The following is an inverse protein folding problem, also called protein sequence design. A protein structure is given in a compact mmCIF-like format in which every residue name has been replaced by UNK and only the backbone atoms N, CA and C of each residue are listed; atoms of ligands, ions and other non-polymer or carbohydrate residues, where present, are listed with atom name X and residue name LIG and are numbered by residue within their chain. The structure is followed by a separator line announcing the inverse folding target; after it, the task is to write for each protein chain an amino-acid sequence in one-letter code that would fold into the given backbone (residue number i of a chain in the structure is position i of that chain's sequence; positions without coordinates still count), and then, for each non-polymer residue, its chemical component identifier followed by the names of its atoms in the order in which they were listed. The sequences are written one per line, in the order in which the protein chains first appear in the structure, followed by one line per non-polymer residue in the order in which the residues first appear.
data_IF_363884841005
#
_entry.id   IF_363884841005
#
_cell.length_a   1.000
_cell.length_b   1.000
_cell.length_c   1.000
_cell.angle_alpha   90.00
_cell.angle_beta   90.00
_cell.angle_gamma   90.00
#
_symmetry.space_group_name_H-M   'P 1'
#
loop_
_entity.id
_entity.type
_entity.pdbx_description
1 polymer ?
#
# COMPACT_ATOMS: atom_id res chain seq x y z
N UNK A 1 50.53 -10.19 49.78
CA UNK A 1 50.83 -10.85 48.57
C UNK A 1 50.52 -12.31 48.52
N UNK A 2 50.74 -12.94 47.25
CA UNK A 2 50.31 -14.44 47.11
C UNK A 2 51.41 -15.09 46.49
N UNK A 3 52.60 -16.09 46.69
CA UNK A 3 53.44 -16.09 46.61
C UNK A 3 53.19 -17.61 45.48
N UNK A 4 53.44 -17.72 44.13
CA UNK A 4 53.01 -18.81 43.13
C UNK A 4 53.85 -20.32 43.56
N UNK A 5 55.19 -19.96 44.31
CA UNK A 5 56.02 -21.05 44.66
C UNK A 5 55.70 -21.69 46.16
N UNK A 6 55.25 -20.96 46.95
CA UNK A 6 54.50 -21.24 48.51
C UNK A 6 53.20 -21.71 48.31
N UNK A 7 52.14 -21.57 47.19
CA UNK A 7 50.80 -21.61 47.09
C UNK A 7 50.32 -21.03 48.17
N UNK A 8 50.36 -19.64 48.92
CA UNK A 8 50.06 -19.38 49.95
C UNK A 8 50.33 -17.93 49.48
N UNK A 9 48.84 -17.23 50.69
CA UNK A 9 48.90 -15.50 50.80
C UNK A 9 49.49 -15.23 52.22
N UNK A 10 50.24 -14.58 51.81
CA UNK A 10 51.07 -13.76 53.40
C UNK A 10 50.25 -12.14 53.08
N UNK A 11 50.41 -11.68 54.82
CA UNK A 11 50.74 -10.38 55.31
C UNK A 11 51.46 -10.00 54.83
N UNK A 12 52.02 -8.64 54.91
CA UNK A 12 53.41 -8.22 54.78
C UNK A 12 54.55 -8.45 55.63
N UNK A 13 54.57 -8.83 56.75
CA UNK A 13 55.50 -9.02 57.87
C UNK A 13 55.98 -10.24 57.40
N UNK A 14 54.99 -11.46 56.95
CA UNK A 14 55.71 -12.93 56.68
C UNK A 14 56.14 -13.03 55.18
N UNK A 15 55.31 -11.67 54.59
CA UNK A 15 56.29 -11.27 52.77
C UNK A 15 58.13 -11.38 53.11
N UNK A 16 58.45 -10.21 54.01
CA UNK A 16 59.55 -9.99 54.47
C UNK A 16 61.09 -11.34 54.21
N UNK A 17 60.43 -12.34 54.27
CA UNK A 17 61.77 -13.09 53.74
C UNK A 17 61.40 -13.32 52.52
N UNK A 18 60.41 -13.26 51.76
CA UNK A 18 60.93 -13.11 49.89
C UNK A 18 61.62 -12.37 49.20
N UNK A 19 61.92 -11.34 50.35
CA UNK A 19 62.76 -9.94 49.58
C UNK A 19 64.11 -10.34 50.23
N UNK A 20 64.13 -10.49 51.33
CA UNK A 20 66.05 -10.70 51.71
C UNK A 20 66.45 -11.84 51.67
N UNK A 21 65.47 -13.07 51.90
CA UNK A 21 66.25 -14.56 51.40
C UNK A 21 66.81 -14.88 50.26
N UNK A 22 68.40 -15.09 50.06
CA UNK A 22 68.37 -15.79 48.83
C UNK A 22 67.78 -16.99 48.25
N UNK A 23 67.05 -17.69 49.29
CA UNK A 23 66.44 -18.57 49.41
C UNK A 23 65.22 -18.48 48.24
N UNK A 24 64.17 -17.41 48.69
CA UNK A 24 62.97 -17.28 48.57
C UNK A 24 62.55 -16.03 47.55
N UNK A 25 63.84 -15.14 47.25
CA UNK A 25 63.78 -14.21 46.58
C UNK A 25 63.53 -14.18 44.60
N UNK A 26 63.96 -15.85 44.24
CA UNK A 26 63.26 -16.45 42.93
C UNK A 26 61.43 -16.64 42.87
N UNK A 27 60.94 -16.79 44.42
CA UNK A 27 59.50 -17.09 44.29
C UNK A 27 58.78 -15.88 43.60
N UNK A 28 57.87 -16.27 42.67
CA UNK A 28 56.92 -15.45 41.76
C UNK A 28 55.63 -15.09 42.96
N UNK A 29 55.80 -13.31 43.43
CA UNK A 29 54.77 -12.68 43.97
C UNK A 29 53.82 -12.14 43.26
N UNK A 30 52.60 -12.23 43.47
CA UNK A 30 51.48 -11.47 42.81
C UNK A 30 50.48 -10.95 43.93
N UNK A 31 50.16 -10.02 43.38
CA UNK A 31 48.22 -9.32 44.09
C UNK A 31 47.85 -10.30 44.81
N UNK A 32 47.68 -9.79 45.89
CA UNK A 32 47.11 -11.01 46.89
C UNK A 32 45.34 -11.27 46.48
N UNK A 33 44.58 -12.37 46.01
CA UNK A 33 43.69 -12.86 45.75
C UNK A 33 42.79 -13.91 46.61
N UNK A 34 41.64 -13.85 46.70
CA UNK A 34 40.53 -14.57 47.96
C UNK A 34 40.75 -15.90 47.28
N UNK A 35 40.95 -15.94 45.83
CA UNK A 35 40.41 -17.19 44.62
C UNK A 35 42.07 -17.50 44.33
N UNK A 36 43.21 -17.86 45.41
CA UNK A 36 44.59 -18.61 45.18
C UNK A 36 44.03 -20.09 44.86
N UNK A 37 43.16 -20.71 45.81
CA UNK A 37 42.87 -22.16 45.61
C UNK A 37 41.95 -22.65 44.70
N UNK A 38 41.31 -21.60 43.59
CA UNK A 38 40.97 -21.85 42.76
C UNK A 38 41.79 -22.44 41.30
N UNK A 39 43.22 -21.67 41.77
CA UNK A 39 44.52 -21.53 40.81
C UNK A 39 45.10 -22.99 40.76
N UNK A 40 45.14 -23.99 42.29
CA UNK A 40 45.69 -25.19 42.75
C UNK A 40 44.94 -25.92 42.00
N UNK A 41 45.56 -27.22 41.53
CA UNK A 41 45.37 -28.31 41.15
C UNK A 41 44.93 -29.07 42.19
N UNK A 42 43.45 -29.83 42.38
CA UNK A 42 43.24 -30.66 43.52
C UNK A 42 43.26 -31.99 43.63
N UNK A 43 44.18 -32.63 42.35
CA UNK A 43 44.73 -33.34 42.46
C UNK A 43 46.53 -33.90 42.96
N UNK A 44 46.93 -32.68 42.72
CA UNK A 44 48.76 -32.91 42.73
C UNK A 44 48.83 -31.65 43.71
N UNK A 45 47.80 -31.08 43.90
CA UNK A 45 48.65 -29.77 44.92
C UNK A 45 49.81 -28.57 44.24
N UNK A 46 49.71 -28.80 42.68
CA UNK A 46 50.58 -27.80 42.13
C UNK A 46 49.87 -26.35 41.17
N UNK A 47 50.21 -25.69 40.67
CA UNK A 47 49.47 -24.67 40.30
C UNK A 47 49.35 -25.02 38.58
N UNK A 48 47.70 -24.63 38.48
CA UNK A 48 47.34 -24.69 37.29
C UNK A 48 47.68 -23.68 35.97
N UNK A 49 48.99 -24.06 34.93
CA UNK A 49 49.94 -23.24 34.42
C UNK A 49 49.51 -24.06 33.09
N UNK A 50 48.75 -24.52 32.88
CA UNK A 50 48.76 -25.37 31.38
C UNK A 50 46.95 -25.28 31.30
N UNK A 51 47.15 -25.35 29.71
CA UNK A 51 45.48 -25.23 29.42
C UNK A 51 45.25 -26.21 28.86
N UNK A 52 44.45 -27.03 28.63
CA UNK A 52 43.84 -28.26 27.97
C UNK A 52 42.88 -27.50 26.79
N UNK A 53 43.19 -27.80 25.51
CA UNK A 53 42.29 -26.92 24.68
C UNK A 53 40.92 -28.56 24.06
N UNK A 54 41.88 -29.51 24.61
CA UNK A 54 41.09 -30.48 23.77
C UNK A 54 39.78 -30.69 25.13
N UNK A 55 40.16 -30.48 26.62
CA UNK A 55 39.06 -30.42 27.48
C UNK A 55 38.57 -29.26 27.93
N UNK A 56 38.86 -28.29 27.49
CA UNK A 56 39.09 -26.64 27.83
C UNK A 56 38.97 -26.22 29.01
N UNK A 57 39.83 -26.73 29.81
CA UNK A 57 40.40 -26.61 31.09
C UNK A 57 41.52 -26.27 31.69
N UNK A 58 42.05 -25.27 32.48
CA UNK A 58 43.42 -25.03 33.02
C UNK A 58 44.16 -26.29 34.03
N UNK A 59 45.07 -27.09 33.80
CA UNK A 59 45.78 -28.30 34.39
C UNK A 59 46.89 -27.67 34.86
N UNK A 60 47.29 -28.92 35.58
CA UNK A 60 48.90 -28.70 35.95
C UNK A 60 49.93 -29.09 35.23
N UNK A 61 51.38 -29.71 35.22
CA UNK A 61 52.07 -30.25 34.61
C UNK A 61 51.79 -31.82 34.96
N UNK A 62 51.50 -32.09 36.25
CA UNK A 62 51.29 -33.77 35.94
C UNK A 62 50.14 -33.92 35.63
N UNK A 63 49.68 -33.26 35.44
CA UNK A 63 48.03 -33.60 34.96
C UNK A 63 48.20 -34.25 33.54
N UNK A 64 49.10 -33.26 33.09
CA UNK A 64 49.33 -33.59 31.35
C UNK A 64 50.16 -34.85 30.78
N UNK A 65 50.57 -35.13 32.15
CA UNK A 65 51.27 -36.83 31.96
C UNK A 65 50.51 -37.91 32.00
N UNK A 66 49.39 -37.77 32.66
CA UNK A 66 48.46 -38.65 33.60
C UNK A 66 47.26 -38.35 32.77
N UNK A 67 46.14 -37.88 33.54
CA UNK A 67 45.09 -38.20 32.48
C UNK A 67 45.22 -37.43 31.37
N UNK A 68 45.63 -36.28 30.73
CA UNK A 68 45.30 -35.58 29.93
C UNK A 68 46.83 -36.02 28.61
N UNK A 69 47.01 -37.41 29.14
CA UNK A 69 47.88 -37.58 27.64
C UNK A 69 47.97 -37.84 26.36
N UNK A 70 48.24 -36.94 25.57
CA UNK A 70 48.12 -36.77 24.31
C UNK A 70 47.23 -35.29 23.99
N UNK A 71 46.55 -35.21 24.37
CA UNK A 71 45.62 -34.13 24.27
C UNK A 71 46.56 -32.91 23.94
N UNK A 72 45.46 -31.76 23.26
CA UNK A 72 46.70 -30.39 22.85
C UNK A 72 46.36 -29.51 23.85
N UNK A 73 48.10 -29.58 24.48
CA UNK A 73 48.11 -28.85 25.24
C UNK A 73 48.78 -27.48 25.19
N UNK A 74 48.94 -26.41 26.41
CA UNK A 74 49.70 -25.22 26.13
C UNK A 74 49.42 -24.39 27.06
N UNK A 75 50.85 -23.98 27.20
CA UNK A 75 50.95 -22.53 28.39
C UNK A 75 49.72 -21.53 28.72
N UNK A 76 49.52 -21.76 30.18
CA UNK A 76 47.49 -20.84 29.82
C UNK A 76 47.52 -19.15 29.60
N UNK A 77 49.55 -18.92 29.80
CA UNK A 77 49.73 -17.56 29.12
C UNK A 77 49.26 -17.52 28.05
N UNK A 78 49.90 -18.51 26.80
CA UNK A 78 49.84 -18.60 25.63
C UNK A 78 48.49 -18.66 25.05
N UNK A 79 47.66 -19.47 25.63
CA UNK A 79 46.32 -19.60 25.71
C UNK A 79 45.30 -18.33 26.16
N UNK A 80 45.80 -17.98 27.14
CA UNK A 80 44.80 -16.72 27.28
C UNK A 80 45.50 -15.35 26.17
N UNK A 81 46.38 -15.26 25.77
CA UNK A 81 46.56 -14.21 24.68
C UNK A 81 46.02 -14.50 23.16
N UNK A 82 46.37 -16.07 23.46
CA UNK A 82 45.16 -15.65 21.72
C UNK A 82 43.47 -15.90 22.21
N UNK A 83 42.95 -16.29 23.46
CA UNK A 83 41.57 -15.96 23.62
C UNK A 83 41.54 -14.34 23.84
N UNK A 84 42.21 -13.44 24.14
CA UNK A 84 42.40 -11.93 24.43
C UNK A 84 42.10 -11.39 23.29
N UNK A 85 42.98 -11.68 21.90
CA UNK A 85 42.84 -11.71 20.26
C UNK A 85 41.42 -11.85 20.60
N UNK A 86 40.79 -13.03 20.29
CA UNK A 86 39.28 -13.67 19.86
C UNK A 86 38.48 -12.71 20.36
N UNK A 87 38.48 -12.46 21.49
CA UNK A 87 37.24 -11.50 22.37
C UNK A 87 37.63 -10.37 22.09
N UNK A 88 39.09 -9.73 21.67
CA UNK A 88 38.94 -8.41 20.92
C UNK A 88 38.20 -8.46 19.74
N UNK A 89 38.25 -9.45 18.72
CA UNK A 89 37.70 -9.34 17.55
C UNK A 89 36.13 -10.09 17.40
N UNK A 90 35.81 -10.31 18.18
CA UNK A 90 34.39 -10.57 18.90
C UNK A 90 33.52 -8.82 19.38
N UNK A 91 34.35 -8.40 19.90
CA UNK A 91 33.68 -7.11 20.65
C UNK A 91 33.98 -6.20 19.43
N UNK A 92 35.03 -5.41 18.53
CA UNK A 92 34.67 -5.07 17.08
C UNK A 92 33.29 -5.86 16.56
N UNK A 93 33.18 -6.90 16.57
CA UNK A 93 31.98 -7.70 15.52
C UNK A 93 30.54 -7.16 16.00
N UNK A 94 30.79 -7.47 17.48
CA UNK A 94 29.33 -6.73 18.38
C UNK A 94 29.29 -5.39 18.21
N UNK A 95 30.60 -4.40 18.65
CA UNK A 95 30.30 -2.95 17.96
C UNK A 95 30.02 -2.08 16.57
N UNK A 96 30.26 -2.93 15.64
CA UNK A 96 30.27 -2.68 14.35
C UNK A 96 28.66 -3.09 13.59
N UNK A 97 28.03 -4.39 14.72
CA UNK A 97 26.80 -4.62 15.16
C UNK A 97 25.70 -3.78 15.46
N UNK A 98 26.26 -3.40 16.15
CA UNK A 98 25.44 -2.07 17.16
C UNK A 98 25.23 -0.50 16.11
N UNK A 99 26.05 -0.26 15.48
CA UNK A 99 26.33 0.87 14.89
C UNK A 99 25.76 0.61 13.67
N UNK A 100 25.75 -0.84 13.08
CA UNK A 100 24.42 -0.50 12.02
C UNK A 100 23.07 -0.75 12.44
N UNK A 101 22.78 -1.54 13.44
CA UNK A 101 20.91 -1.39 13.62
C UNK A 101 20.92 -0.04 14.70
N UNK A 102 21.82 0.61 14.93
CA UNK A 102 21.58 2.10 15.50
C UNK A 102 21.28 3.05 13.95
N UNK A 103 21.86 2.92 12.67
CA UNK A 103 21.76 3.35 11.92
C UNK A 103 20.12 3.06 10.90
N UNK A 104 19.96 1.42 11.35
CA UNK A 104 18.53 0.98 10.90
C UNK A 104 17.35 1.40 11.48
N UNK A 105 17.55 1.52 12.49
CA UNK A 105 16.44 2.32 13.84
C UNK A 105 16.46 3.88 13.45
N UNK A 106 17.15 4.62 13.05
CA UNK A 106 16.94 5.47 12.30
C UNK A 106 16.41 5.87 11.42
N UNK A 107 17.01 5.28 10.27
CA UNK A 107 16.09 5.08 8.78
C UNK A 107 14.55 4.81 8.97
N UNK A 108 14.42 3.48 9.65
CA UNK A 108 13.04 3.23 9.71
C UNK A 108 11.99 3.88 10.48
N UNK A 109 12.84 4.83 11.75
CA UNK A 109 12.26 5.93 12.26
C UNK A 109 11.73 7.21 11.52
N UNK A 110 12.59 7.58 10.51
CA UNK A 110 12.76 8.69 9.65
C UNK A 110 11.48 8.36 8.13
N UNK A 111 11.69 6.82 8.21
CA UNK A 111 10.37 6.36 7.41
C UNK A 111 9.00 6.49 7.56
N UNK A 112 8.79 5.76 8.63
CA UNK A 112 7.87 5.77 9.57
C UNK A 112 7.00 7.13 9.94
N UNK A 113 8.10 8.15 10.04
CA UNK A 113 7.67 10.02 10.54
C UNK A 113 7.22 10.36 8.60
N UNK A 114 8.14 10.24 7.82
CA UNK A 114 7.39 10.73 6.74
C UNK A 114 6.45 10.03 5.75
N UNK A 115 5.95 8.38 6.20
CA UNK A 115 5.47 7.73 6.02
C UNK A 115 3.37 8.39 6.72
N UNK A 116 3.96 8.88 7.88
CA UNK A 116 2.80 9.67 8.22
C UNK A 116 2.56 10.70 7.92
N UNK A 117 3.77 11.85 7.70
CA UNK A 117 3.23 12.81 7.07
C UNK A 117 2.75 12.71 5.59
N UNK A 118 2.77 11.54 4.71
CA UNK A 118 2.37 11.40 3.60
C UNK A 118 0.73 11.28 3.65
N UNK A 119 0.78 10.35 4.65
CA UNK A 119 -0.91 10.00 4.80
C UNK A 119 -1.57 11.21 5.23
N UNK A 120 -0.82 12.00 6.40
CA UNK A 120 -1.71 13.29 6.19
C UNK A 120 -1.64 14.33 5.22
N UNK A 121 -1.02 14.38 4.48
CA UNK A 121 -1.36 15.22 3.60
C UNK A 121 -2.30 14.32 2.18
N UNK A 122 -2.36 12.86 2.29
CA UNK A 122 -3.19 12.43 1.49
C UNK A 122 -4.40 12.35 1.83
N UNK A 123 -4.92 12.54 3.21
CA UNK A 123 -6.54 13.05 3.80
C UNK A 123 -6.28 14.36 3.55
N UNK A 124 -5.55 15.63 3.90
CA UNK A 124 -6.05 16.83 3.52
C UNK A 124 -6.38 16.85 2.34
N UNK A 125 -5.71 16.57 1.27
CA UNK A 125 -5.81 16.70 -0.27
C UNK A 125 -7.00 16.28 -0.38
N UNK A 126 -7.40 15.07 0.42
CA UNK A 126 -8.84 14.41 -0.10
C UNK A 126 -10.03 14.95 0.52
N UNK A 127 -9.91 15.96 1.22
CA UNK A 127 -11.10 16.56 2.31
C UNK A 127 -11.36 17.74 1.46
N UNK A 128 -10.50 18.36 0.79
CA UNK A 128 -10.02 19.27 -0.29
C UNK A 128 -10.83 19.04 -1.22
N UNK A 129 -11.07 18.23 -1.73
CA UNK A 129 -11.31 17.56 -2.87
C UNK A 129 -12.81 17.16 -2.74
N UNK A 130 -13.37 16.56 -1.32
CA UNK A 130 -14.57 16.27 -1.23
C UNK A 130 -15.44 17.46 -0.84
N UNK A 131 -14.46 18.62 -0.04
CA UNK A 131 -15.67 19.98 -0.15
C UNK A 131 -15.81 20.95 -1.29
N UNK A 132 -14.80 20.51 -2.08
CA UNK A 132 -15.71 21.41 -3.31
C UNK A 132 -16.25 20.66 -4.43
N UNK A 133 -16.80 19.22 -4.14
CA UNK A 133 -17.52 18.57 -4.62
C UNK A 133 -18.68 18.81 -4.22
N UNK A 134 -18.60 19.11 -3.08
CA UNK A 134 -20.06 18.95 -1.66
C UNK A 134 -20.56 20.81 -2.29
N UNK A 135 -19.61 21.66 -2.16
CA UNK A 135 -20.29 23.07 -2.64
C UNK A 135 -20.32 22.92 -4.01
N UNK A 136 -19.82 22.22 -5.01
CA UNK A 136 -20.71 21.75 -6.24
C UNK A 136 -22.07 21.50 -6.88
N UNK A 137 -22.66 20.20 -5.82
CA UNK A 137 -23.45 20.27 -5.25
C UNK A 137 -24.39 20.76 -4.76
N UNK A 138 -24.06 21.52 -3.66
CA UNK A 138 -25.44 22.64 -3.34
C UNK A 138 -25.53 23.79 -4.08
N UNK A 139 -24.40 23.93 -5.04
CA UNK A 139 -24.62 25.11 -5.87
C UNK A 139 -25.73 24.68 -6.99
N UNK A 140 -25.68 23.35 -7.21
CA UNK A 140 -26.81 23.09 -8.46
C UNK A 140 -28.19 22.72 -8.00
N UNK A 141 -27.68 22.26 -6.30
CA UNK A 141 -29.44 22.36 -5.88
C UNK A 141 -30.19 24.11 -5.88
N UNK A 142 -29.28 25.03 -5.29
CA UNK A 142 -29.54 26.22 -5.64
C UNK A 142 -30.26 26.65 -6.64
N UNK A 143 -29.14 26.10 -7.64
CA UNK A 143 -29.73 26.39 -9.33
C UNK A 143 -31.23 25.75 -9.57
N UNK A 144 -31.73 24.31 -8.97
CA UNK A 144 -32.88 23.96 -9.36
C UNK A 144 -34.14 24.40 -8.41
N UNK A 145 -33.47 25.24 -7.14
CA UNK A 145 -34.56 26.05 -6.83
C UNK A 145 -35.21 27.11 -7.53
N UNK A 146 -34.06 27.63 -7.75
CA UNK A 146 -34.04 29.05 -8.49
C UNK A 146 -34.91 28.71 -9.83
N UNK A 147 -34.49 27.77 -10.68
CA UNK A 147 -35.29 27.75 -11.55
C UNK A 147 -36.81 26.80 -11.42
N UNK A 148 -36.90 26.26 -10.72
CA UNK A 148 -38.66 25.56 -9.97
C UNK A 148 -39.51 27.70 -9.38
N UNK A 149 -38.61 28.15 -9.09
CA UNK A 149 -39.59 29.37 -8.26
C UNK A 149 -39.22 30.49 -9.35
N UNK A 150 -38.80 30.67 -10.48
CA UNK A 150 -38.73 31.55 -11.51
C UNK A 150 -39.83 31.16 -12.29
N UNK A 151 -40.22 29.28 -12.71
CA UNK A 151 -41.22 29.18 -13.25
C UNK A 151 -42.44 29.32 -12.36
N UNK A 152 -42.51 28.86 -11.44
CA UNK A 152 -43.74 29.27 -10.64
C UNK A 152 -44.27 30.60 -10.56
N UNK A 153 -43.36 31.22 -10.12
CA UNK A 153 -43.81 32.96 -10.32
C UNK A 153 -44.61 33.30 -11.80
N UNK A 154 -43.40 33.14 -12.40
CA UNK A 154 -44.21 33.32 -14.12
C UNK A 154 -45.26 32.98 -14.91
N UNK A 155 -45.89 31.66 -14.22
CA UNK A 155 -46.75 31.05 -14.93
C UNK A 155 -48.21 31.47 -13.64
N UNK A 156 -48.21 31.74 -12.02
CA UNK A 156 -48.58 32.02 -11.74
C UNK A 156 -49.24 33.87 -11.59
N UNK A 157 -48.42 34.85 -11.88
CA UNK A 157 -48.79 35.96 -12.23
C UNK A 157 -49.32 36.20 -13.69
N UNK A 158 -48.90 34.79 -14.36
CA UNK A 158 -50.03 34.61 -15.89
C UNK A 158 -50.95 34.58 -15.82
N UNK A 159 -51.70 33.84 -14.89
CA UNK A 159 -52.62 32.86 -14.63
C UNK A 159 -53.72 34.14 -13.54
N UNK A 160 -52.71 34.89 -12.62
CA UNK A 160 -53.48 35.14 -11.93
C UNK A 160 -54.30 36.94 -12.76
N UNK A 161 -53.06 37.45 -14.23
CA UNK A 161 -53.84 38.15 -15.15
C UNK A 161 -54.72 38.01 -16.10
N UNK A 162 -54.97 36.22 -16.53
CA UNK A 162 -56.11 35.71 -16.59
C UNK A 162 -57.50 35.58 -15.87
N UNK A 163 -56.98 35.98 -14.94
CA UNK A 163 -58.41 35.89 -13.20
C UNK A 163 -59.06 36.99 -13.28
N UNK A 164 -58.39 37.91 -13.38
CA UNK A 164 -59.28 39.20 -12.93
C UNK A 164 -59.48 39.55 -14.16
N UNK A 165 -58.88 39.15 -15.59
CA UNK A 165 -59.96 39.41 -16.90
C UNK A 165 -61.25 38.73 -16.86
N UNK A 166 -61.10 37.31 -16.45
CA UNK A 166 -62.47 37.10 -16.28
C UNK A 166 -63.53 37.58 -15.37
N UNK A 167 -63.04 37.69 -14.40
CA UNK A 167 -63.45 38.65 -13.27
C UNK A 167 -64.22 39.37 -13.64
N UNK A 168 -63.58 40.36 -14.13
CA UNK A 168 -63.66 41.71 -14.96
C UNK A 168 -64.81 41.78 -16.26
N UNK A 169 -64.86 40.60 -17.23
CA UNK A 169 -65.61 40.48 -17.74
C UNK A 169 -67.16 39.86 -17.06
N UNK A 170 -67.28 38.85 -16.47
CA UNK A 170 -68.28 38.49 -15.63
C UNK A 170 -69.00 39.32 -14.81
N UNK A 171 -68.56 40.48 -14.43
CA UNK A 171 -68.87 41.56 -13.70
C UNK A 171 -69.77 42.20 -14.51
N UNK A 172 -68.98 42.54 -16.03
CA UNK A 172 -69.91 43.23 -17.11
C UNK A 172 -71.14 42.74 -17.84
N UNK A 173 -70.94 41.01 -17.65
CA UNK A 173 -71.88 40.69 -18.39
C UNK A 173 -73.06 40.28 -17.17
N UNK A 174 -72.86 40.20 -15.80
CA UNK A 174 -73.71 40.47 -14.82
C UNK A 174 -74.06 41.75 -15.04
N UNK A 175 -73.80 42.74 -14.85
CA UNK A 175 -74.72 44.42 -15.32
C UNK A 175 -75.47 44.12 -16.59
N UNK A 176 -74.93 44.25 -17.25
CA UNK A 176 -75.89 43.43 -18.82
C UNK A 176 -76.75 42.92 -18.58
N UNK A 177 -76.78 41.55 -18.02
CA UNK A 177 -77.54 41.08 -17.68
C UNK A 177 -79.12 41.21 -16.88
N UNK A 178 -78.65 42.10 -15.77
CA UNK A 178 -79.18 43.00 -14.72
C UNK A 178 -80.27 44.42 -16.01
N UNK A 179 -79.53 45.08 -16.77
CA UNK A 179 -80.37 46.19 -17.24
C UNK A 179 -81.21 45.57 -18.51
N UNK A 180 -80.59 44.07 -18.75
CA UNK A 180 -81.86 43.57 -19.84
C UNK A 180 -83.13 43.26 -19.03
N UNK A 181 -82.94 42.83 -18.26
CA UNK A 181 -84.15 41.86 -16.95
C UNK A 181 -84.94 43.13 -16.51
N UNK A 182 -84.06 44.35 -16.36
CA UNK A 182 -84.83 45.59 -15.98
C UNK A 182 -85.63 45.91 -17.56
N UNK A 183 -85.11 45.82 -18.40
CA UNK A 183 -85.47 46.59 -19.56
C UNK A 183 -86.92 45.44 -20.06
N UNK A 184 -87.04 44.15 -19.72
CA UNK A 184 -87.68 43.54 -20.53
C UNK A 184 -89.37 43.74 -19.20
N UNK A 185 -89.42 44.36 -18.43
CA UNK A 185 -90.37 44.95 -17.10
C UNK A 185 -90.55 46.14 -17.37
N UNK A 186 -90.33 46.90 -18.66
CA UNK A 186 -90.75 47.80 -18.90
C UNK A 186 -92.15 47.73 -19.85
N UNK A 187 -93.34 48.96 -19.48
CA UNK A 187 -94.21 48.90 -19.95
C UNK A 187 -94.29 49.77 -21.13
N UNK A 188 -93.71 51.02 -21.29
CA UNK A 188 -93.38 52.15 -22.06
C UNK A 188 -92.45 51.34 -23.02
N UNK A 189 -93.56 50.98 -23.98
CA UNK A 189 -93.10 50.79 -25.45
C UNK A 189 -92.38 51.61 -26.32
N UNK A 190 -92.15 52.89 -26.00
CA UNK A 190 -90.92 53.68 -26.70
C UNK A 190 -89.80 53.68 -26.00
N UNK A 191 -89.88 53.75 -25.05
CA UNK A 191 -88.94 53.70 -24.09
C UNK A 191 -88.11 52.35 -24.00
N UNK A 192 -88.58 51.13 -24.06
CA UNK A 192 -88.04 49.81 -24.54
C UNK A 192 -87.44 49.78 -25.98
N UNK A 193 -88.19 50.35 -27.01
CA UNK A 193 -87.42 50.04 -28.61
C UNK A 193 -86.24 50.81 -28.53
N UNK A 194 -86.26 52.17 -27.83
CA UNK A 194 -85.00 53.05 -27.87
C UNK A 194 -83.74 52.13 -26.95
N UNK A 195 -84.46 51.85 -25.64
CA UNK A 195 -83.12 51.24 -24.89
C UNK A 195 -82.30 50.17 -25.38
N UNK A 196 -83.71 49.19 -25.78
CA UNK A 196 -83.36 47.82 -26.91
C UNK A 196 -82.51 48.00 -28.22
N UNK A 197 -82.64 48.97 -28.45
CA UNK A 197 -81.80 49.47 -29.98
C UNK A 197 -79.78 49.46 -29.48
N UNK A 198 -79.92 50.72 -28.11
CA UNK A 198 -78.59 50.93 -27.45
C UNK A 198 -77.93 49.88 -27.24
N UNK A 199 -78.80 48.69 -26.24
CA UNK A 199 -78.11 47.66 -25.62
C UNK A 199 -77.66 46.54 -26.80
N UNK A 200 -78.36 46.14 -27.71
CA UNK A 200 -78.49 45.30 -28.58
C UNK A 200 -77.11 45.59 -29.89
N UNK A 201 -76.89 47.01 -29.96
CA UNK A 201 -76.04 47.14 -30.66
C UNK A 201 -74.20 47.53 -30.04
N UNK A 202 -74.18 47.28 -28.81
CA UNK A 202 -73.01 46.76 -28.17
C UNK A 202 -72.77 45.33 -28.49
N UNK A 203 -71.91 45.05 -29.13
CA UNK A 203 -71.34 43.97 -29.64
C UNK A 203 -71.28 42.90 -28.29
N UNK A 204 -72.03 41.86 -27.57
CA UNK A 204 -71.04 40.97 -26.56
C UNK A 204 -69.80 40.83 -26.81
N UNK A 205 -68.85 41.19 -25.92
CA UNK A 205 -67.53 40.28 -26.09
C UNK A 205 -67.19 38.99 -26.40
N UNK A 206 -68.05 38.45 -27.63
CA UNK A 206 -67.48 37.56 -28.24
C UNK A 206 -65.87 37.20 -28.67
N UNK A 207 -65.65 35.91 -28.15
CA UNK A 207 -64.38 35.42 -28.19
C UNK A 207 -63.14 35.66 -27.88
N UNK A 208 -63.63 35.90 -26.44
CA UNK A 208 -62.12 35.74 -25.31
C UNK A 208 -61.88 34.13 -25.72
N UNK A 209 -61.15 33.18 -25.73
CA UNK A 209 -61.12 31.91 -25.76
C UNK A 209 -61.24 31.49 -24.84
N UNK A 210 -62.37 30.30 -24.80
CA UNK A 210 -62.52 29.45 -23.20
C UNK A 210 -61.23 29.23 -22.82
N UNK A 211 -60.71 29.51 -21.74
CA UNK A 211 -59.51 29.41 -20.79
C UNK A 211 -59.50 27.56 -21.06
N UNK A 212 -58.43 27.04 -20.78
CA UNK A 212 -58.20 25.46 -20.76
C UNK A 212 -57.06 25.22 -19.75
N UNK A 213 -57.61 24.84 -18.76
CA UNK A 213 -56.83 24.81 -17.87
C UNK A 213 -56.44 23.42 -17.74
N UNK A 214 -55.42 23.25 -17.72
CA UNK A 214 -54.22 22.07 -17.72
C UNK A 214 -54.64 20.99 -16.34
N UNK A 215 -54.61 19.59 -16.49
CA UNK A 215 -54.35 18.66 -15.34
C UNK A 215 -53.38 19.04 -14.80
N UNK A 216 -53.49 18.62 -13.31
CA UNK A 216 -52.43 18.81 -12.11
C UNK A 216 -51.41 17.70 -12.06
N UNK A 217 -50.24 18.22 -12.71
CA UNK A 217 -48.55 17.59 -12.26
C UNK A 217 -47.64 18.69 -13.13
N UNK A 218 -47.30 19.81 -12.57
CA UNK A 218 -46.53 20.56 -12.76
C UNK A 218 -45.50 20.75 -12.52
N UNK A 219 -44.85 19.61 -11.26
CA UNK A 219 -43.12 19.51 -11.38
C UNK A 219 -42.70 17.97 -11.07
N UNK A 220 -44.02 17.15 -10.92
CA UNK A 220 -43.49 15.43 -10.97
C UNK A 220 -42.32 15.51 -11.31
N UNK A 221 -42.42 15.81 -12.74
CA UNK A 221 -40.89 15.17 -13.84
C UNK A 221 -39.33 15.69 -13.14
N UNK A 222 -39.09 16.79 -12.27
CA UNK A 222 -38.51 17.90 -12.08
C UNK A 222 -37.80 16.73 -10.75
N UNK A 223 -38.64 16.00 -9.72
CA UNK A 223 -38.25 15.34 -8.84
C UNK A 223 -37.81 14.37 -9.34
N UNK A 224 -38.53 13.52 -10.54
CA UNK A 224 -37.81 11.88 -10.78
C UNK A 224 -36.51 12.69 -11.57
N UNK A 225 -36.60 13.54 -12.25
CA UNK A 225 -35.39 13.85 -13.00
C UNK A 225 -33.89 13.82 -11.86
N UNK A 226 -34.26 14.62 -10.99
CA UNK A 226 -33.14 14.78 -9.66
C UNK A 226 -33.10 13.64 -8.91
N UNK A 227 -33.96 12.50 -9.02
CA UNK A 227 -33.89 11.01 -8.29
C UNK A 227 -33.01 10.27 -9.57
N UNK A 228 -33.15 10.36 -10.69
CA UNK A 228 -32.33 9.46 -11.85
C UNK A 228 -31.23 10.08 -11.52
N UNK A 229 -30.74 11.54 -11.22
CA UNK A 229 -29.16 12.35 -11.51
C UNK A 229 -28.74 11.42 -9.79
N UNK A 230 -29.51 11.45 -9.11
CA UNK A 230 -28.55 10.78 -7.51
C UNK A 230 -28.65 9.26 -8.02
N UNK A 231 -29.55 8.51 -8.31
CA UNK A 231 -29.29 7.25 -8.97
C UNK A 231 -27.75 6.94 -9.66
N UNK A 232 -27.50 7.75 -10.82
CA UNK A 232 -26.43 7.75 -11.50
C UNK A 232 -24.68 8.16 -10.55
N UNK A 233 -25.08 9.04 -9.72
CA UNK A 233 -24.10 9.60 -8.93
C UNK A 233 -23.62 8.26 -7.80
N UNK A 234 -24.58 8.00 -7.08
CA UNK A 234 -24.40 6.67 -6.23
C UNK A 234 -23.69 5.76 -7.11
N UNK A 235 -24.00 5.10 -8.36
CA UNK A 235 -23.35 4.19 -8.86
C UNK A 235 -21.88 4.85 -9.46
N UNK A 236 -21.28 5.73 -10.13
CA UNK A 236 -19.95 6.46 -9.85
C UNK A 236 -19.86 6.42 -8.86
N UNK A 237 -19.84 6.68 -7.79
CA UNK A 237 -19.56 6.73 -6.40
C UNK A 237 -19.16 5.14 -5.49
N UNK A 238 -20.18 4.01 -6.00
CA UNK A 238 -19.50 2.66 -5.44
C UNK A 238 -18.29 2.38 -6.55
N UNK A 239 -18.50 2.33 -8.11
CA UNK A 239 -17.47 2.34 -8.47
C UNK A 239 -16.08 2.52 -8.26
N UNK A 240 -15.62 3.56 -8.34
CA UNK A 240 -14.46 4.52 -7.77
C UNK A 240 -13.92 4.57 -6.14
N UNK A 241 -15.24 4.07 -5.11
CA UNK A 241 -14.43 3.79 -4.00
C UNK A 241 -13.85 2.23 -4.30
N UNK A 242 -14.38 1.31 -5.20
CA UNK A 242 -13.39 0.17 -5.24
C UNK A 242 -11.85 0.33 -5.38
N UNK A 243 -11.63 1.67 -6.51
CA UNK A 243 -10.10 1.88 -6.27
C UNK A 243 -9.53 2.49 -5.64
N UNK A 244 -10.45 3.36 -5.07
CA UNK A 244 -9.82 4.05 -3.66
C UNK A 244 -9.46 3.17 -2.74
N UNK A 245 -9.81 2.55 -2.23
CA UNK A 245 -9.93 1.32 -1.16
C UNK A 245 -8.69 0.41 -1.60
N UNK A 246 -8.51 0.45 -3.15
CA UNK A 246 -7.56 -0.87 -3.16
C UNK A 246 -6.19 -0.53 -3.12
N UNK A 247 -6.26 1.19 -3.33
CA UNK A 247 -5.04 2.15 -3.53
C UNK A 247 -4.56 2.15 -2.15
N UNK A 248 -5.51 2.67 -1.02
CA UNK A 248 -4.86 2.24 0.03
C UNK A 248 -4.56 1.27 0.56
N UNK A 249 -4.83 0.42 0.36
CA UNK A 249 -4.66 -0.99 0.95
C UNK A 249 -2.81 -1.78 0.05
N UNK A 250 -2.28 -0.77 -0.59
CA UNK A 250 -1.24 -1.35 -1.26
C UNK A 250 -0.01 -0.61 -0.26
N UNK A 251 -0.71 0.55 0.28
CA UNK A 251 1.10 1.34 0.99
C UNK A 251 1.44 0.50 1.97
N UNK A 252 2.67 -0.17 2.15
CA UNK A 252 3.57 -0.77 3.07
C UNK A 252 4.43 -0.21 3.07
N UNK A 253 4.47 0.22 4.69
CA UNK A 253 6.18 0.97 5.04
C UNK A 253 7.17 0.68 5.44
N UNK A 254 7.12 -0.77 5.60
CA UNK A 254 7.84 -1.98 5.23
C UNK A 254 7.97 -3.18 4.43
N UNK A 255 8.81 -3.06 3.42
CA UNK A 255 9.07 -4.13 2.52
C UNK A 255 9.53 -5.52 3.65
N UNK A 256 9.40 -6.46 3.35
CA UNK A 256 9.90 -7.87 3.66
C UNK A 256 11.02 -7.89 3.88
N UNK A 257 11.83 -7.84 4.98
CA UNK A 257 13.74 -8.33 4.92
C UNK A 257 13.86 -8.92 3.09
N UNK A 258 14.86 -8.25 2.62
CA UNK A 258 15.56 -9.19 1.69
C UNK A 258 15.81 -10.55 2.34
N UNK A 259 15.58 -11.50 1.53
CA UNK A 259 16.15 -12.95 1.42
C UNK A 259 17.32 -12.94 1.03
N UNK A 260 18.42 -13.30 2.05
CA UNK A 260 19.42 -13.87 1.97
C UNK A 260 20.28 -14.96 1.61
N UNK A 261 19.27 -15.91 2.43
CA UNK A 261 19.62 -17.70 2.40
C UNK A 261 18.43 -17.99 1.11
N UNK A 262 18.61 -19.44 0.77
CA UNK A 262 18.01 -20.03 -0.67
C UNK A 262 17.15 -20.60 -0.10
N UNK A 263 17.02 -20.98 1.49
CA UNK A 263 15.65 -21.39 1.90
C UNK A 263 15.00 -20.19 2.04
N UNK A 264 15.27 -19.14 2.15
CA UNK A 264 14.00 -17.93 2.91
C UNK A 264 13.58 -17.52 0.69
N UNK A 265 14.32 -17.53 -0.15
CA UNK A 265 13.97 -17.23 -1.15
C UNK A 265 13.02 -18.04 -1.69
N UNK A 266 12.92 -19.99 -1.24
CA UNK A 266 12.36 -20.61 -1.66
C UNK A 266 10.90 -20.39 -1.26
N UNK A 267 10.62 -19.72 0.01
CA UNK A 267 9.37 -18.90 0.23
C UNK A 267 8.79 -18.30 -0.92
N UNK A 268 9.03 -18.12 -1.52
CA UNK A 268 8.61 -17.25 -2.67
C UNK A 268 8.30 -18.40 -4.10
N UNK A 269 9.06 -19.25 -3.94
CA UNK A 269 8.84 -19.83 -5.00
C UNK A 269 7.83 -20.11 -6.09
N UNK A 270 7.92 -19.79 -7.38
CA UNK A 270 7.15 -20.01 -8.14
C UNK A 270 7.03 -21.23 -9.18
N UNK A 271 6.19 -21.91 -9.51
CA UNK A 271 6.06 -22.84 -10.85
C UNK A 271 6.11 -22.19 -11.59
N UNK A 272 6.82 -21.94 -12.78
CA UNK A 272 6.42 -21.10 -14.10
C UNK A 272 6.52 -22.40 -15.25
N UNK A 273 5.57 -22.58 -15.85
CA UNK A 273 5.70 -23.18 -17.08
C UNK A 273 5.60 -22.20 -18.16
N UNK A 274 6.50 -22.70 -19.46
CA UNK A 274 6.76 -22.13 -20.57
C UNK A 274 5.11 -22.22 -21.61
N UNK A 275 5.01 -21.27 -22.21
CA UNK A 275 3.52 -21.02 -22.99
C UNK A 275 4.21 -21.60 -24.75
N UNK A 276 3.71 -22.81 -24.85
CA UNK A 276 3.59 -23.23 -26.25
C UNK A 276 3.42 -21.80 -27.68
N UNK A 277 2.71 -21.50 -27.07
CA UNK A 277 2.01 -20.30 -27.91
C UNK A 277 2.89 -18.87 -28.82
N UNK A 278 3.59 -18.67 -26.98
CA UNK A 278 5.16 -17.85 -27.35
C UNK A 278 6.21 -18.24 -28.20
N UNK A 279 6.44 -19.63 -27.78
CA UNK A 279 7.86 -19.85 -28.17
C UNK A 279 7.62 -19.93 -29.56
N UNK A 280 8.72 -19.22 -29.84
CA UNK A 280 9.77 -19.70 -31.66
C UNK A 280 10.00 -20.70 -31.98
N UNK A 281 9.87 -20.54 -33.09
CA UNK A 281 9.96 -22.10 -33.84
C UNK A 281 10.97 -23.19 -33.93
N UNK A 282 12.30 -22.46 -33.35
CA UNK A 282 13.09 -23.53 -33.37
C UNK A 282 13.92 -23.60 -31.93
N UNK A 283 12.48 -23.71 -31.28
CA UNK A 283 12.56 -24.02 -29.63
C UNK A 283 11.61 -25.21 -29.49
N UNK A 284 12.76 -26.18 -29.06
CA UNK A 284 11.19 -27.01 -28.76
C UNK A 284 10.76 -27.46 -26.79
N UNK A 285 9.81 -27.42 -26.83
CA UNK A 285 9.36 -27.69 -25.41
C UNK A 285 9.24 -28.78 -24.52
N UNK A 286 9.49 -29.39 -23.47
CA UNK A 286 9.67 -30.80 -22.92
C UNK A 286 9.85 -30.90 -21.95
N UNK A 287 9.37 -31.73 -20.77
CA UNK A 287 9.34 -31.94 -19.46
C UNK A 287 7.41 -31.37 -19.01
N UNK A 288 6.50 -31.28 -19.76
CA UNK A 288 5.56 -30.60 -18.87
C UNK A 288 6.24 -29.11 -19.60
N UNK A 289 6.59 -28.06 -20.82
CA UNK A 289 6.55 -26.92 -20.63
C UNK A 289 7.70 -25.82 -19.87
N UNK A 290 8.51 -27.05 -18.98
CA UNK A 290 9.50 -26.78 -17.68
C UNK A 290 11.08 -27.21 -18.40
N UNK A 291 11.23 -27.13 -19.51
CA UNK A 291 12.45 -27.52 -20.22
C UNK A 291 12.88 -26.87 -21.69
N UNK A 292 12.98 -26.19 -22.10
CA UNK A 292 13.17 -25.31 -23.72
C UNK A 292 14.58 -25.87 -24.16
N UNK A 293 14.92 -26.36 -25.39
CA UNK A 293 16.07 -26.75 -25.89
C UNK A 293 16.05 -26.06 -27.56
N UNK A 294 16.85 -25.49 -27.93
CA UNK A 294 17.14 -24.89 -29.14
C UNK A 294 17.67 -26.12 -30.08
N UNK A 295 16.86 -26.51 -30.79
CA UNK A 295 16.67 -27.66 -31.64
C UNK A 295 17.63 -27.17 -33.49
N UNK A 296 17.64 -26.23 -33.50
CA UNK A 296 17.33 -25.59 -34.93
C UNK A 296 17.18 -25.82 -36.05
N UNK A 297 16.02 -26.67 -35.76
CA UNK A 297 14.60 -27.28 -36.55
C UNK A 297 13.37 -26.69 -36.07
N UNK A 298 12.63 -26.23 -37.42
CA UNK A 298 11.55 -25.65 -37.28
C UNK A 298 10.32 -26.27 -36.46
N UNK A 299 10.06 -26.66 -35.26
CA UNK A 299 8.83 -27.23 -34.70
C UNK A 299 7.58 -27.26 -35.04
N UNK A 300 6.75 -28.21 -35.02
CA UNK A 300 5.17 -27.71 -35.66
C UNK A 300 4.20 -27.17 -34.70
N UNK A 301 4.95 -26.01 -34.34
CA UNK A 301 3.38 -25.72 -33.48
C UNK A 301 2.30 -24.89 -34.41
N UNK A 302 1.24 -24.89 -33.80
CA UNK A 302 0.22 -23.93 -34.49
C UNK A 302 0.32 -22.34 -34.34
N UNK A 303 0.31 -21.73 -35.64
CA UNK A 303 0.21 -20.07 -36.22
C UNK A 303 -0.54 -19.54 -35.03
N UNK A 304 -0.21 -18.79 -33.67
CA UNK A 304 -0.32 -18.07 -33.33
C UNK A 304 -0.05 -16.70 -33.06
N UNK A 305 -0.93 -15.43 -32.91
CA UNK A 305 -0.38 -14.14 -32.63
C UNK A 305 0.57 -13.70 -32.13
N UNK A 306 0.65 -14.02 -30.29
CA UNK A 306 1.38 -14.77 -29.60
C UNK A 306 3.16 -15.07 -29.70
N UNK A 307 2.92 -15.43 -30.78
CA UNK A 307 4.47 -16.35 -31.12
C UNK A 307 5.87 -15.14 -31.66
N UNK A 308 6.84 -15.17 -30.79
CA UNK A 308 7.56 -14.77 -31.37
C UNK A 308 8.13 -15.13 -32.81
N UNK A 309 8.60 -14.66 -33.49
CA UNK A 309 9.10 -14.60 -35.00
C UNK A 309 10.32 -14.71 -35.28
N UNK A 310 10.90 -13.26 -35.02
CA UNK A 310 12.41 -12.83 -35.14
C UNK A 310 13.59 -13.42 -33.98
N UNK A 311 13.38 -13.59 -32.95
CA UNK A 311 14.15 -13.87 -31.67
C UNK A 311 13.87 -15.14 -30.86
N UNK A 312 14.62 -15.87 -30.60
CA UNK A 312 14.92 -17.36 -30.45
C UNK A 312 13.76 -17.55 -28.63
N UNK A 313 13.06 -17.17 -28.28
CA UNK A 313 12.18 -16.33 -27.12
C UNK A 313 10.93 -17.22 -26.63
N UNK A 314 10.36 -17.57 -25.47
CA UNK A 314 9.20 -18.06 -24.94
C UNK A 314 9.45 -17.43 -23.55
N UNK A 315 7.73 -17.25 -23.73
CA UNK A 315 7.67 -16.49 -22.15
C UNK A 315 6.80 -17.84 -21.40
N UNK A 316 6.53 -17.50 -19.96
CA UNK A 316 5.81 -18.44 -19.00
C UNK A 316 4.23 -18.32 -19.20
N UNK A 317 3.39 -19.10 -18.95
CA UNK A 317 2.43 -18.69 -18.76
C UNK A 317 1.64 -17.83 -17.42
N UNK A 318 2.50 -17.71 -16.17
CA UNK A 318 2.46 -17.55 -15.26
C UNK A 318 2.51 -16.03 -15.86
N UNK A 319 1.68 -14.87 -14.59
CA UNK A 319 1.94 -13.49 -14.62
C UNK A 319 2.50 -13.80 -13.21
N UNK A 320 3.84 -12.82 -13.04
CA UNK A 320 4.56 -12.76 -11.85
C UNK A 320 3.76 -11.50 -11.14
N UNK A 321 3.48 -11.45 -9.55
CA UNK A 321 3.15 -10.30 -9.14
C UNK A 321 3.70 -10.46 -7.67
N UNK A 322 4.19 -9.06 -7.00
CA UNK A 322 4.59 -8.99 -5.57
C UNK A 322 6.47 -9.96 -5.66
N UNK A 323 6.64 -10.76 -4.63
CA UNK A 323 7.97 -11.31 -4.53
C UNK A 323 8.08 -12.67 -5.46
N UNK A 324 8.52 -12.93 -6.14
CA UNK A 324 8.55 -14.31 -6.95
C UNK A 324 9.72 -15.04 -6.97
N UNK A 325 10.36 -16.19 -6.52
CA UNK A 325 12.17 -16.50 -6.91
C UNK A 325 11.32 -17.98 -7.86
N UNK A 326 12.56 -17.76 -8.79
CA UNK A 326 12.61 -19.36 -9.32
C UNK A 326 14.07 -19.54 -9.78
N UNK A 327 14.43 -21.16 -9.89
CA UNK A 327 15.28 -21.86 -10.14
C UNK A 327 15.38 -22.37 -11.91
N UNK A 328 16.82 -21.72 -12.36
CA UNK A 328 16.73 -22.20 -13.64
C UNK A 328 18.04 -22.81 -14.21
N UNK A 329 18.02 -24.13 -14.33
CA UNK A 329 19.29 -25.15 -14.29
C UNK A 329 19.85 -24.98 -16.23
N UNK A 330 20.62 -23.91 -16.46
CA UNK A 330 21.34 -23.78 -17.79
C UNK A 330 22.48 -24.69 -18.11
N UNK A 331 22.23 -24.91 -19.58
CA UNK A 331 23.69 -25.68 -20.00
C UNK A 331 23.68 -24.82 -21.57
N UNK A 332 24.79 -24.55 -21.89
CA UNK A 332 24.95 -23.15 -23.02
C UNK A 332 24.96 -21.86 -22.61
N UNK A 333 24.78 -21.04 -23.50
CA UNK A 333 24.32 -19.67 -23.80
C UNK A 333 22.89 -19.89 -23.57
N UNK A 334 22.07 -19.04 -22.51
CA UNK A 334 20.91 -18.28 -21.61
C UNK A 334 21.07 -17.56 -21.53
N UNK A 335 19.82 -17.25 -21.71
CA UNK A 335 19.46 -15.80 -20.90
C UNK A 335 17.58 -16.02 -20.34
N UNK A 336 17.55 -15.40 -18.68
CA UNK A 336 16.54 -15.58 -18.53
C UNK A 336 16.41 -13.66 -17.90
N UNK A 337 14.76 -13.60 -18.03
CA UNK A 337 14.51 -12.14 -18.00
C UNK A 337 12.91 -11.99 -17.72
N UNK A 338 12.63 -10.98 -17.74
CA UNK A 338 10.91 -10.56 -16.87
C UNK A 338 10.57 -9.74 -17.62
N UNK A 339 9.88 -10.12 -18.75
CA UNK A 339 9.29 -8.99 -19.28
C UNK A 339 7.61 -8.69 -18.93
N UNK A 340 6.81 -7.67 -19.77
CA UNK A 340 5.77 -7.60 -19.74
C UNK A 340 5.23 -8.37 -20.78
N UNK A 341 3.93 -8.50 -20.41
CA UNK A 341 3.14 -9.40 -21.42
C UNK A 341 3.01 -8.86 -23.03
N UNK A 342 2.80 -7.93 -23.19
CA UNK A 342 2.56 -7.09 -24.30
C UNK A 342 3.73 -6.26 -24.98
N UNK A 343 5.13 -7.30 -24.38
CA UNK A 343 6.31 -6.86 -25.63
C UNK A 343 5.92 -7.89 -26.95
N UNK A 344 6.84 -6.71 -27.64
CA UNK A 344 6.44 -6.80 -29.63
C UNK A 344 6.80 -8.24 -29.87
N UNK A 345 6.27 -8.75 -30.58
CA UNK A 345 6.41 -10.34 -30.93
C UNK A 345 7.39 -10.60 -32.37
N UNK A 346 7.46 -9.04 -32.90
CA UNK A 346 7.91 -9.17 -34.83
C UNK A 346 8.24 -8.14 -35.38
N UNK A 347 9.36 -7.09 -33.96
CA UNK A 347 9.90 -6.12 -34.41
C UNK A 347 11.10 -6.52 -33.99
N UNK A 348 12.10 -5.75 -34.83
CA UNK A 348 13.93 -5.92 -33.97
C UNK A 348 14.08 -5.71 -32.94
N UNK A 349 13.34 -4.88 -32.07
CA UNK A 349 13.43 -4.67 -30.76
C UNK A 349 12.68 -5.42 -30.03
N UNK A 350 11.85 -6.60 -30.33
CA UNK A 350 10.95 -7.34 -29.57
C UNK A 350 12.15 -8.20 -28.94
N UNK A 351 13.26 -8.12 -29.03
CA UNK A 351 14.17 -9.14 -27.81
C UNK A 351 14.35 -8.50 -26.19
N UNK A 352 14.68 -9.61 -25.60
CA UNK A 352 14.10 -9.58 -24.47
C UNK A 352 15.66 -8.26 -23.81
N UNK A 353 15.57 -7.12 -23.42
CA UNK A 353 16.82 -6.39 -23.04
C UNK A 353 17.31 -5.57 -23.66
N UNK A 354 16.28 -5.53 -25.01
CA UNK A 354 16.63 -4.19 -26.33
C UNK A 354 15.19 -3.51 -26.11
N UNK A 355 14.42 -3.03 -25.15
CA UNK A 355 13.35 -2.45 -25.25
C UNK A 355 13.28 -2.03 -23.80
N UNK A 356 12.23 -1.56 -23.65
CA UNK A 356 11.28 -0.69 -22.53
C UNK A 356 10.75 -1.52 -21.54
N UNK A 357 10.55 -2.70 -22.15
CA UNK A 357 9.57 -4.12 -21.75
C UNK A 357 9.75 -5.21 -21.18
#
# INVERSE_FOLDING_TARGET
MSCLACLASYCETHLQPHYESPAFKKHKLVKATAQLQEKICSHHDKLLEVYCRTDQQCICLLCVMDEHKGHDTVSAAAERTEKQRQLGMSQQKVQQRFQEREKELKELQQAVESFKRSAQSAVEDSDQIFTELIRSIERRSSEVKELIRAQEKAQVSQAEGLLEQLKQEIAELRKRSTELEQLSHTEDHIHFLQRYQSLSSISVSSDLPSIVVRPLQYFGDVSKTVSELREKLEDFLKGEWTKISTTVNIVDVVLPPEPKTREQLLQYSCQLTLDPNTAQTNLSLSKGNRKVTCTGQVQPYPDHPDRFTNYRQVLCREGLSGRCYWEVERTGDVVTAVSYKDISRTEDDGGFGYNNK
#
